data_IF_500963206830
#
_entry.id   IF_500963206830
#
_cell.length_a   1.000
_cell.length_b   1.000
_cell.length_c   1.000
_cell.angle_alpha   90.00
_cell.angle_beta   90.00
_cell.angle_gamma   90.00
#
_symmetry.space_group_name_H-M   'P 1'
#
loop_
_entity.id
_entity.type
_entity.pdbx_description
1 polymer ?
#
# COMPACT_ATOMS: atom_id res chain seq x y z
N UNK A 1 -9.96 -7.60 8.64
CA UNK A 1 -10.59 -6.35 9.23
C UNK A 1 -11.59 -5.90 9.99
N UNK A 2 -12.83 -6.79 9.68
CA UNK A 2 -13.94 -6.71 10.31
C UNK A 2 -14.01 -7.36 12.01
N UNK A 3 -13.12 -8.23 12.67
CA UNK A 3 -12.57 -9.10 13.27
C UNK A 3 -12.19 -8.21 15.00
N UNK A 4 -12.03 -7.30 15.11
CA UNK A 4 -11.18 -6.34 15.80
C UNK A 4 -12.31 -5.53 16.38
N UNK A 5 -13.33 -5.53 16.03
CA UNK A 5 -14.51 -4.36 16.07
C UNK A 5 -15.83 -5.09 16.40
N UNK A 6 -16.04 -6.40 16.36
CA UNK A 6 -17.34 -7.32 16.34
C UNK A 6 -17.98 -7.27 17.56
N UNK A 7 -17.03 -7.43 18.80
CA UNK A 7 -17.74 -7.03 19.83
C UNK A 7 -18.11 -6.07 20.52
N UNK A 8 -17.72 -5.06 20.20
CA UNK A 8 -18.49 -3.09 20.13
C UNK A 8 -19.67 -3.11 19.10
N UNK A 9 -19.25 -3.50 18.31
CA UNK A 9 -20.78 -3.93 17.21
C UNK A 9 -22.09 -4.42 17.93
N UNK A 10 -22.21 -5.31 18.38
CA UNK A 10 -22.90 -6.19 18.76
C UNK A 10 -23.08 -5.79 20.00
N UNK A 11 -22.81 -5.28 20.97
CA UNK A 11 -22.93 -4.48 22.08
C UNK A 11 -23.72 -3.05 22.06
N UNK A 12 -23.44 -2.44 20.72
CA UNK A 12 -23.79 -1.11 20.81
C UNK A 12 -25.77 -1.41 20.54
N UNK A 13 -26.58 -0.30 21.31
CA UNK A 13 -28.03 0.02 21.18
C UNK A 13 -28.43 -0.17 19.43
N UNK A 14 -27.77 0.15 18.73
CA UNK A 14 -28.14 0.05 17.39
C UNK A 14 -26.86 -0.76 16.67
N UNK A 15 -26.46 -1.24 16.46
CA UNK A 15 -25.50 -2.69 15.69
C UNK A 15 -25.17 -1.93 14.35
N UNK A 16 -25.97 -1.50 13.34
CA UNK A 16 -25.85 -1.17 12.30
C UNK A 16 -25.44 0.59 11.95
N UNK A 17 -26.00 1.24 13.00
CA UNK A 17 -25.16 2.60 13.23
C UNK A 17 -23.86 3.00 13.74
N UNK A 18 -23.58 2.17 14.54
CA UNK A 18 -22.44 1.65 15.30
C UNK A 18 -21.35 1.66 13.80
N UNK A 19 -21.44 0.18 13.41
CA UNK A 19 -20.90 0.04 12.19
C UNK A 19 -20.66 0.65 10.64
N UNK A 20 -21.64 1.49 10.85
CA UNK A 20 -21.20 2.54 9.58
C UNK A 20 -20.53 3.58 10.12
N UNK A 21 -20.47 4.12 11.11
CA UNK A 21 -19.89 4.98 11.58
C UNK A 21 -18.23 4.94 11.91
N UNK A 22 -18.28 3.01 12.47
CA UNK A 22 -16.31 3.05 12.42
C UNK A 22 -16.06 2.65 10.83
N UNK A 23 -16.93 2.26 9.99
CA UNK A 23 -16.36 2.29 8.43
C UNK A 23 -16.47 3.41 8.12
N UNK A 24 -17.05 4.59 8.49
CA UNK A 24 -16.75 5.69 7.81
C UNK A 24 -15.30 6.26 8.51
N UNK A 25 -15.23 5.80 9.93
CA UNK A 25 -14.01 6.86 10.40
C UNK A 25 -13.04 5.97 9.66
N UNK A 26 -12.69 4.26 9.21
CA UNK A 26 -11.86 3.66 8.62
C UNK A 26 -11.53 4.29 7.38
N UNK A 27 -12.39 4.60 6.56
CA UNK A 27 -12.32 5.13 5.58
C UNK A 27 -11.47 6.60 5.45
N UNK A 28 -12.18 7.14 6.15
CA UNK A 28 -11.21 8.81 6.10
C UNK A 28 -9.90 8.41 6.67
N UNK A 29 -9.76 7.28 7.20
CA UNK A 29 -7.95 7.05 7.45
C UNK A 29 -7.23 6.27 6.34
N UNK A 30 -7.97 5.73 5.49
CA UNK A 30 -7.44 5.19 4.31
C UNK A 30 -6.94 6.07 3.24
N UNK A 31 -6.63 7.41 3.12
CA UNK A 31 -6.50 8.44 2.39
C UNK A 31 -5.17 8.30 1.98
N UNK A 32 -4.93 8.45 0.72
CA UNK A 32 -3.54 8.12 0.29
C UNK A 32 -2.74 9.45 0.68
N UNK A 33 -3.07 10.13 0.17
CA UNK A 33 -2.40 11.30 1.38
C UNK A 33 -1.80 11.30 2.37
N UNK A 34 -2.60 10.62 3.79
CA UNK A 34 -1.98 10.37 4.87
C UNK A 34 -1.01 9.48 4.79
N UNK A 35 -1.09 8.69 3.91
CA UNK A 35 0.34 7.76 4.29
C UNK A 35 1.61 8.19 3.71
N UNK A 36 1.57 9.62 2.39
CA UNK A 36 2.40 10.30 2.46
C UNK A 36 3.16 10.95 3.07
N UNK A 37 2.14 11.96 3.98
CA UNK A 37 2.71 12.31 5.35
C UNK A 37 3.89 11.89 6.33
N UNK A 38 3.47 10.47 6.08
CA UNK A 38 4.12 9.64 7.48
C UNK A 38 5.55 9.09 6.54
N UNK A 39 6.05 9.47 5.31
CA UNK A 39 7.15 8.88 4.15
C UNK A 39 6.93 7.52 4.34
N UNK A 40 5.86 6.76 4.73
CA UNK A 40 5.56 5.51 4.34
C UNK A 40 5.05 4.92 2.89
N UNK A 41 4.98 6.65 2.02
CA UNK A 41 4.67 6.00 0.58
C UNK A 41 6.16 7.04 0.13
N UNK A 42 6.63 6.64 -0.61
CA UNK A 42 7.99 7.24 -1.92
C UNK A 42 7.55 8.38 -2.65
N UNK A 43 6.27 8.49 -3.04
CA UNK A 43 5.63 9.42 -4.59
C UNK A 43 3.83 8.64 -4.55
N UNK A 44 3.40 10.32 -4.50
CA UNK A 44 2.00 10.36 -4.59
C UNK A 44 1.80 10.24 -6.51
N UNK A 45 1.55 9.99 -7.07
CA UNK A 45 1.29 9.97 -8.42
C UNK A 45 -0.17 10.40 -9.12
N UNK A 46 -0.38 10.71 -10.28
CA UNK A 46 -1.37 10.63 -11.14
C UNK A 46 -1.24 9.38 -11.79
N UNK A 47 -2.05 8.39 -11.56
CA UNK A 47 -2.57 7.16 -11.87
C UNK A 47 -2.03 7.25 -13.58
N UNK A 48 -2.68 8.26 -14.39
CA UNK A 48 -2.20 8.07 -15.51
C UNK A 48 -0.27 8.06 -15.98
N UNK A 49 0.26 8.51 -15.10
CA UNK A 49 1.51 8.72 -15.10
C UNK A 49 2.58 7.20 -15.00
N UNK A 50 1.73 6.29 -14.20
CA UNK A 50 2.21 5.17 -13.80
C UNK A 50 2.78 4.22 -14.50
N UNK A 51 2.67 4.61 -16.10
CA UNK A 51 3.12 4.16 -17.36
C UNK A 51 4.78 4.17 -17.51
N UNK A 52 4.08 5.74 -17.56
CA UNK A 52 5.76 6.41 -18.26
C UNK A 52 6.88 5.90 -16.85
N UNK A 53 6.45 6.43 -16.00
CA UNK A 53 7.18 6.11 -14.71
C UNK A 53 7.76 4.48 -14.23
N UNK A 54 6.92 3.22 -15.02
CA UNK A 54 7.49 2.42 -14.42
C UNK A 54 8.20 2.01 -15.89
N UNK A 55 7.88 2.31 -17.12
CA UNK A 55 9.21 2.00 -18.09
C UNK A 55 10.17 3.04 -17.97
N UNK A 56 10.29 4.12 -17.88
CA UNK A 56 11.43 5.07 -17.32
C UNK A 56 12.53 3.96 -16.03
N UNK A 57 11.70 3.28 -15.56
CA UNK A 57 12.51 3.19 -13.90
C UNK A 57 12.94 1.33 -14.68
N UNK A 58 12.38 0.73 -15.65
CA UNK A 58 12.71 -0.36 -16.06
C UNK A 58 13.95 -0.03 -16.96
N UNK A 59 14.20 0.52 -17.92
CA UNK A 59 14.81 1.33 -19.00
C UNK A 59 16.06 1.40 -18.18
N UNK A 60 16.21 2.44 -16.16
CA UNK A 60 17.20 2.52 -16.36
C UNK A 60 17.35 1.63 -15.10
N UNK A 61 16.95 0.50 -14.85
CA UNK A 61 17.43 -0.66 -14.40
C UNK A 61 18.05 -1.49 -15.39
N UNK A 62 17.52 -1.70 -16.31
CA UNK A 62 18.24 -2.68 -17.44
C UNK A 62 19.74 -2.70 -17.60
N UNK A 63 20.37 -2.15 -17.27
CA UNK A 63 21.87 -2.11 -17.47
C UNK A 63 22.35 -2.87 -16.16
N UNK A 64 22.13 -2.05 -14.62
CA UNK A 64 22.80 -2.72 -13.56
C UNK A 64 21.68 -4.50 -13.62
N UNK A 65 20.79 -4.53 -14.25
CA UNK A 65 19.99 -6.31 -13.81
C UNK A 65 21.16 -6.85 -14.98
N UNK A 66 21.61 -6.59 -16.30
CA UNK A 66 22.67 -7.04 -17.13
C UNK A 66 23.88 -7.76 -16.43
N UNK A 67 24.55 -6.40 -15.86
CA UNK A 67 25.62 -6.71 -14.86
C UNK A 67 25.37 -7.69 -13.80
N UNK A 68 24.05 -7.47 -13.27
CA UNK A 68 23.81 -8.79 -11.87
C UNK A 68 24.02 -9.96 -12.52
N UNK A 69 23.23 -10.52 -13.56
CA UNK A 69 22.76 -11.45 -14.20
C UNK A 69 23.80 -12.25 -14.59
N UNK A 70 25.19 -11.57 -15.49
CA UNK A 70 26.82 -12.14 -15.52
C UNK A 70 27.52 -12.26 -14.10
N UNK A 71 26.99 -12.15 -12.70
CA UNK A 71 27.58 -12.69 -11.64
C UNK A 71 27.18 -13.65 -11.17
N UNK A 72 28.01 -14.88 -10.82
CA UNK A 72 27.92 -16.18 -10.10
C UNK A 72 26.94 -16.43 -9.30
N UNK A 73 25.76 -16.84 -9.15
CA UNK A 73 24.87 -17.06 -8.48
C UNK A 73 25.62 -17.63 -7.20
N UNK A 74 25.43 -16.94 -6.03
CA UNK A 74 25.87 -17.38 -4.51
C UNK A 74 24.20 -17.68 -4.17
N UNK A 75 24.31 -18.73 -4.29
CA UNK A 75 23.03 -19.37 -3.18
C UNK A 75 23.30 -19.14 -1.75
N UNK A 76 22.66 -17.70 -1.16
CA UNK A 76 22.41 -17.30 -0.14
C UNK A 76 21.71 -16.33 -0.62
N UNK A 77 19.97 -16.69 0.20
CA UNK A 77 19.89 -17.28 1.43
C UNK A 77 18.30 -17.92 1.77
N UNK A 78 17.87 -18.37 2.93
CA UNK A 78 17.08 -18.96 3.55
C UNK A 78 15.09 -18.80 2.64
#
# INVERSE_FOLDING_TARGET
>A
MAAAYRREIEAAEDPEAHRLAIEERLLRLRSPFRAAHRGDVIDLIDPRETRSLACRFVNLAQPKLRELAQRNKRAVRP
#
